data_IF_187728434222
#
_entry.id   IF_187728434222
#
_cell.length_a   1.000
_cell.length_b   1.000
_cell.length_c   1.000
_cell.angle_alpha   90.00
_cell.angle_beta   90.00
_cell.angle_gamma   90.00
#
_symmetry.space_group_name_H-M   'P 1'
#
loop_
_entity.id
_entity.type
_entity.pdbx_description
1 polymer ?
#
# COMPACT_ATOMS: atom_id res chain seq x y z
N UNK A 1 34.17 -4.78 17.91
CA UNK A 1 33.17 -5.28 16.47
C UNK A 1 32.21 -4.91 16.26
N UNK A 2 31.63 -4.05 15.77
CA UNK A 2 30.23 -4.08 15.30
C UNK A 2 30.37 -4.96 14.18
N UNK A 3 28.83 -5.91 14.69
CA UNK A 3 28.55 -6.71 13.44
C UNK A 3 27.88 -6.09 12.55
N UNK A 4 28.28 -6.29 11.09
CA UNK A 4 27.90 -5.38 10.13
C UNK A 4 26.35 -6.35 9.49
N UNK A 5 26.26 -6.74 10.34
CA UNK A 5 24.98 -8.33 9.95
C UNK A 5 24.22 -8.58 11.57
N UNK A 6 23.05 -8.25 11.82
CA UNK A 6 22.60 -8.74 12.64
C UNK A 6 21.50 -9.92 12.30
N UNK A 7 21.48 -11.70 12.59
CA UNK A 7 20.97 -12.32 12.68
C UNK A 7 19.14 -12.34 13.14
N UNK A 8 18.36 -12.42 12.36
CA UNK A 8 16.83 -12.52 13.07
C UNK A 8 16.35 -13.64 12.74
N UNK A 9 15.94 -14.38 13.54
CA UNK A 9 15.10 -15.57 13.64
C UNK A 9 13.35 -15.60 13.90
N UNK A 10 12.76 -16.47 13.37
CA UNK A 10 11.45 -16.37 13.47
C UNK A 10 10.86 -17.53 12.83
N UNK A 11 9.71 -18.08 13.33
CA UNK A 11 8.94 -19.00 12.40
C UNK A 11 7.89 -18.22 11.73
N UNK A 12 8.02 -19.12 10.63
CA UNK A 12 6.72 -18.83 9.74
C UNK A 12 6.10 -19.96 9.33
N UNK A 13 4.56 -19.81 8.73
CA UNK A 13 3.72 -20.85 7.91
C UNK A 13 4.84 -21.74 6.97
N UNK A 14 4.63 -23.35 6.68
CA UNK A 14 4.76 -23.73 5.62
C UNK A 14 4.44 -22.97 4.48
N UNK A 15 2.84 -22.32 4.03
CA UNK A 15 2.54 -22.10 2.96
C UNK A 15 3.50 -20.37 2.75
N UNK A 16 3.43 -19.74 3.86
CA UNK A 16 4.37 -18.33 3.88
C UNK A 16 5.84 -18.80 2.90
N UNK A 17 6.46 -20.07 3.77
CA UNK A 17 8.14 -19.93 3.18
C UNK A 17 7.88 -20.53 1.96
N UNK A 18 6.73 -21.44 1.35
CA UNK A 18 6.59 -21.88 -0.18
C UNK A 18 6.60 -20.28 -1.01
N UNK A 19 5.53 -19.63 -0.60
CA UNK A 19 5.40 -18.35 -1.04
C UNK A 19 6.87 -17.25 -1.19
N UNK A 20 7.58 -17.26 -0.32
CA UNK A 20 8.99 -17.15 -0.45
C UNK A 20 9.96 -17.17 -1.56
N UNK A 21 9.74 -18.81 -1.33
CA UNK A 21 11.04 -19.33 -2.18
C UNK A 21 10.49 -19.11 -3.75
N UNK A 22 8.99 -19.33 -4.08
CA UNK A 22 8.71 -19.66 -5.45
C UNK A 22 8.60 -17.67 -5.72
N UNK A 23 9.34 -16.46 -4.80
CA UNK A 23 9.37 -14.88 -5.09
C UNK A 23 10.71 -14.95 -5.81
N UNK A 24 11.78 -15.65 -4.78
CA UNK A 24 13.26 -15.56 -4.50
C UNK A 24 13.69 -16.40 -5.95
N UNK A 25 13.09 -17.52 -6.17
CA UNK A 25 13.75 -18.46 -7.80
C UNK A 25 12.88 -17.43 -9.10
N UNK A 26 11.70 -16.91 -8.99
CA UNK A 26 11.51 -15.96 -10.02
C UNK A 26 12.50 -14.73 -10.40
N UNK A 27 12.64 -14.49 -9.22
CA UNK A 27 13.16 -12.81 -9.05
C UNK A 27 15.07 -12.96 -9.28
N UNK A 28 15.58 -14.31 -9.27
CA UNK A 28 16.66 -14.68 -8.50
C UNK A 28 17.55 -14.36 -7.55
N UNK A 29 16.40 -13.74 -6.33
CA UNK A 29 17.29 -12.95 -5.63
C UNK A 29 17.62 -13.86 -4.30
N UNK A 30 17.77 -13.39 -3.10
CA UNK A 30 18.48 -14.18 -2.30
C UNK A 30 16.96 -13.68 -0.97
N UNK A 31 16.52 -14.63 -0.27
CA UNK A 31 15.54 -14.92 1.00
C UNK A 31 16.40 -13.90 1.90
N UNK A 32 17.19 -13.83 2.29
CA UNK A 32 17.67 -12.56 3.18
C UNK A 32 17.91 -11.34 2.46
N UNK A 33 17.59 -11.26 1.30
CA UNK A 33 17.23 -9.69 0.75
C UNK A 33 15.63 -9.71 0.83
N UNK A 34 15.47 -10.76 0.61
CA UNK A 34 13.87 -10.41 0.27
C UNK A 34 13.06 -9.88 1.83
N UNK A 35 13.74 -10.55 2.83
CA UNK A 35 13.61 -10.26 4.29
C UNK A 35 13.99 -9.09 4.93
N UNK A 36 15.04 -8.44 4.64
CA UNK A 36 15.41 -7.44 4.75
C UNK A 36 14.90 -6.08 3.95
N UNK A 37 14.25 -6.22 2.67
CA UNK A 37 13.68 -5.34 2.12
C UNK A 37 12.29 -4.89 2.29
N UNK A 38 11.28 -6.08 2.51
CA UNK A 38 10.29 -6.33 3.36
C UNK A 38 10.39 -5.89 4.71
N UNK A 39 10.64 -6.03 5.46
CA UNK A 39 11.21 -5.60 6.99
C UNK A 39 11.27 -4.26 6.93
N UNK A 40 12.31 -3.94 6.02
CA UNK A 40 12.54 -2.05 5.80
C UNK A 40 11.32 -1.37 5.07
N UNK A 41 10.83 -1.86 4.16
CA UNK A 41 9.37 -1.07 3.53
C UNK A 41 8.54 -1.31 4.77
N UNK A 42 8.09 -2.12 5.35
CA UNK A 42 7.10 -2.33 6.61
C UNK A 42 7.50 -1.23 7.18
N UNK A 43 8.53 -1.56 8.00
CA UNK A 43 9.07 0.11 9.32
C UNK A 43 9.23 1.15 8.45
N UNK A 44 9.38 1.47 7.16
CA UNK A 44 9.11 3.21 6.55
C UNK A 44 7.55 2.90 6.29
N UNK A 45 7.02 2.12 5.83
CA UNK A 45 5.64 2.30 5.46
C UNK A 45 4.79 2.75 7.06
N UNK A 46 5.22 2.55 8.34
CA UNK A 46 4.59 2.95 9.77
C UNK A 46 5.39 4.46 10.10
N UNK A 47 6.22 4.75 9.89
CA UNK A 47 6.49 6.08 9.79
C UNK A 47 6.19 7.16 8.97
N UNK A 48 5.83 6.53 7.29
CA UNK A 48 5.56 7.44 7.00
C UNK A 48 4.10 7.98 6.83
N UNK A 49 3.36 6.83 7.69
CA UNK A 49 1.67 7.06 8.41
C UNK A 49 1.87 6.66 9.70
N UNK A 50 2.20 7.38 10.55
CA UNK A 50 1.75 7.43 11.85
C UNK A 50 0.21 6.88 12.41
N UNK A 51 0.11 6.02 12.49
CA UNK A 51 -1.74 5.82 13.40
C UNK A 51 -2.26 6.67 13.45
N UNK A 52 -1.49 7.74 14.28
CA UNK A 52 -2.48 9.15 14.53
C UNK A 52 -2.50 10.70 13.47
N UNK A 53 -1.70 9.85 12.15
CA UNK A 53 -1.86 11.20 11.49
C UNK A 53 -2.81 10.79 10.24
N UNK A 54 -3.52 9.58 10.02
CA UNK A 54 -4.73 9.50 9.30
C UNK A 54 -5.91 9.90 9.92
N UNK A 55 -6.21 11.36 9.96
CA UNK A 55 -7.79 11.78 10.10
C UNK A 55 -7.86 11.69 8.64
N UNK A 56 -9.24 10.89 8.15
CA UNK A 56 -10.15 11.07 7.38
C UNK A 56 -10.54 12.57 7.56
N UNK A 57 -10.78 13.18 6.03
CA UNK A 57 -11.25 14.73 5.97
C UNK A 57 -12.69 14.60 6.09
N UNK A 58 -13.11 15.07 7.26
CA UNK A 58 -14.43 14.96 7.89
C UNK A 58 -15.19 15.86 7.13
N UNK A 59 -16.16 16.06 5.82
CA UNK A 59 -16.49 17.38 5.79
C UNK A 59 -18.14 16.88 6.40
N UNK A 60 -18.55 18.08 6.85
CA UNK A 60 -19.85 18.28 7.29
C UNK A 60 -20.61 18.79 6.93
N UNK A 61 -21.82 18.29 6.31
CA UNK A 61 -22.53 18.69 5.58
C UNK A 61 -24.50 19.31 5.87
N UNK A 62 -24.57 20.14 5.57
CA UNK A 62 -26.14 20.34 5.68
C UNK A 62 -27.24 19.33 4.85
N UNK A 63 -28.25 18.72 6.03
CA UNK A 63 -29.08 17.28 5.04
C UNK A 63 -29.32 17.48 3.73
N UNK A 64 -30.01 18.73 3.30
CA UNK A 64 -30.25 19.35 1.76
C UNK A 64 -28.78 18.78 0.78
N UNK A 65 -27.68 19.15 1.12
CA UNK A 65 -25.94 18.85 0.30
C UNK A 65 -26.14 17.46 0.17
N UNK A 66 -26.34 16.73 1.51
CA UNK A 66 -25.72 15.25 2.15
C UNK A 66 -26.46 14.61 0.80
N UNK A 67 -27.85 14.69 1.09
CA UNK A 67 -28.97 14.34 -0.37
C UNK A 67 -28.10 14.34 -1.71
N UNK A 68 -28.49 15.42 -2.20
CA UNK A 68 -27.62 16.10 -3.25
C UNK A 68 -26.50 15.24 -4.38
N UNK A 69 -25.41 15.55 -2.91
CA UNK A 69 -24.16 14.84 -3.21
C UNK A 69 -24.38 13.35 -3.37
N UNK A 70 -25.42 12.28 -2.17
CA UNK A 70 -25.70 11.56 -2.27
C UNK A 70 -26.22 10.60 -3.77
N UNK A 71 -27.02 11.39 -3.90
CA UNK A 71 -27.36 10.87 -5.48
C UNK A 71 -26.58 11.28 -7.22
N UNK A 72 -25.57 12.17 -6.49
CA UNK A 72 -24.53 12.04 -7.43
C UNK A 72 -23.38 11.16 -7.34
N UNK A 73 -22.82 10.64 -5.93
CA UNK A 73 -21.67 9.65 -6.17
C UNK A 73 -22.58 8.23 -6.40
N UNK A 74 -24.12 8.21 -6.18
CA UNK A 74 -24.57 6.97 -6.91
C UNK A 74 -25.00 6.94 -8.64
N UNK A 75 -24.19 7.65 -9.18
CA UNK A 75 -24.19 7.41 -10.89
C UNK A 75 -23.40 7.34 -11.09
N UNK A 76 -22.16 7.47 -10.27
CA UNK A 76 -20.89 7.67 -11.51
C UNK A 76 -20.40 6.73 -11.53
N UNK A 77 -20.78 5.82 -12.59
CA UNK A 77 -20.25 4.72 -13.31
C UNK A 77 -20.53 5.19 -14.86
N UNK A 78 -19.82 6.39 -15.27
CA UNK A 78 -19.42 6.80 -16.72
C UNK A 78 -19.06 7.73 -16.93
N UNK A 79 -17.32 8.31 -17.76
CA UNK A 79 -17.07 9.35 -18.10
C UNK A 79 -16.33 10.35 -17.34
N UNK A 80 -15.46 10.00 -17.40
CA UNK A 80 -14.40 10.85 -17.60
C UNK A 80 -12.83 10.33 -18.57
N UNK A 81 -14.19 10.80 -19.93
CA UNK A 81 -13.00 10.73 -21.27
C UNK A 81 -12.33 12.28 -21.24
N UNK A 82 -10.82 12.30 -20.47
CA UNK A 82 -10.30 13.23 -20.78
C UNK A 82 -9.82 13.46 -22.11
N UNK A 83 -10.74 13.96 -23.20
CA UNK A 83 -10.15 14.09 -24.74
C UNK A 83 -9.26 15.66 -24.23
N UNK A 84 -7.90 15.13 -24.35
CA UNK A 84 -6.87 16.20 -24.72
C UNK A 84 -7.31 16.50 -26.13
N UNK A 85 -7.68 17.33 -26.31
CA UNK A 85 -7.71 17.91 -28.07
C UNK A 85 -5.88 18.77 -27.62
N UNK A 86 -4.90 18.22 -27.68
CA UNK A 86 -3.48 18.23 -28.44
C UNK A 86 -3.72 18.03 -30.47
N UNK A 87 -2.59 19.38 -30.78
CA UNK A 87 -2.72 19.07 -32.55
C UNK A 87 -3.81 19.52 -32.84
N UNK A 88 -3.61 20.36 -33.73
CA UNK A 88 -2.71 20.74 -34.81
C UNK A 88 -3.05 22.05 -35.68
#
# INVERSE_FOLDING_TARGET
MIASQIQVSARVSPETKRMMDEYVQAKGEKETVLIETALLHHLQALRELPEDVVIPPRILVSEDSGIHTSEKISHKDTKTQRRHKETS
#
